data_IF_571479629005
#
_entry.id   IF_571479629005
#
_cell.length_a   1.000
_cell.length_b   1.000
_cell.length_c   1.000
_cell.angle_alpha   90.00
_cell.angle_beta   90.00
_cell.angle_gamma   90.00
#
_symmetry.space_group_name_H-M   'P 1'
#
loop_
_entity.id
_entity.type
_entity.pdbx_description
1 polymer ?
#
# COMPACT_ATOMS: atom_id res chain seq x y z
N UNK A 1 -16.96 -17.03 -1.35
CA UNK A 1 -15.59 -17.07 -1.21
C UNK A 1 -15.39 -16.76 0.41
N UNK A 2 -14.79 -17.52 0.51
CA UNK A 2 -14.44 -17.62 2.19
C UNK A 2 -13.51 -16.34 2.32
N UNK A 3 -13.71 -15.03 3.08
CA UNK A 3 -12.49 -14.09 2.88
C UNK A 3 -11.54 -14.94 4.44
N UNK A 4 -10.48 -15.05 4.03
CA UNK A 4 -9.51 -15.07 5.10
C UNK A 4 -9.13 -13.80 5.91
N UNK A 5 -9.45 -14.46 7.18
CA UNK A 5 -9.12 -13.22 8.40
C UNK A 5 -7.70 -13.03 8.19
N UNK A 6 -7.12 -11.83 7.61
CA UNK A 6 -5.74 -11.33 7.59
C UNK A 6 -5.43 -11.50 9.27
N UNK A 7 -4.25 -11.35 9.17
CA UNK A 7 -3.47 -10.78 10.57
C UNK A 7 -3.01 -9.61 10.73
N UNK A 8 -4.10 -9.30 12.08
CA UNK A 8 -3.81 -7.67 12.01
C UNK A 8 -3.32 -7.21 13.73
N UNK A 9 -3.23 -5.91 13.65
CA UNK A 9 -2.12 -5.69 15.07
C UNK A 9 -3.15 -4.09 15.13
N UNK A 10 -3.72 -4.26 16.29
CA UNK A 10 -4.47 -2.82 16.98
C UNK A 10 -3.36 -1.86 18.32
N UNK A 11 -3.02 -0.71 17.41
CA UNK A 11 -2.59 0.31 18.92
C UNK A 11 -2.68 1.21 18.77
N UNK A 12 -2.24 2.59 19.41
CA UNK A 12 -2.81 3.57 19.86
C UNK A 12 -3.99 3.61 20.77
N UNK A 13 -4.59 5.05 19.94
CA UNK A 13 -5.53 5.34 21.07
C UNK A 13 -6.93 5.05 20.71
N UNK A 14 -7.35 3.86 22.14
CA UNK A 14 -8.87 3.60 21.34
C UNK A 14 -10.03 4.31 21.27
N UNK A 15 -10.00 5.24 21.56
CA UNK A 15 -11.13 6.19 21.54
C UNK A 15 -10.97 7.23 20.39
N UNK A 16 -10.02 6.77 19.94
CA UNK A 16 -9.58 8.20 18.57
C UNK A 16 -9.84 7.43 17.47
N UNK A 17 -10.20 8.79 16.44
CA UNK A 17 -10.36 7.91 15.08
C UNK A 17 -9.34 6.95 14.54
N UNK A 18 -10.22 5.88 13.71
CA UNK A 18 -9.70 5.18 12.91
C UNK A 18 -8.60 5.11 12.02
N UNK A 19 -7.50 4.56 11.85
CA UNK A 19 -6.48 4.18 11.00
C UNK A 19 -5.91 3.38 10.55
N UNK A 20 -6.26 2.33 8.98
CA UNK A 20 -5.89 1.58 8.64
C UNK A 20 -4.74 1.83 7.48
N UNK A 21 -3.80 0.91 7.90
CA UNK A 21 -2.70 0.84 7.28
C UNK A 21 -2.25 -0.11 6.06
N UNK A 22 -2.45 -0.37 5.08
CA UNK A 22 -2.01 -1.44 3.78
C UNK A 22 -0.76 -1.17 3.16
N UNK A 23 -0.03 -2.50 3.07
CA UNK A 23 1.19 -2.62 3.21
C UNK A 23 1.64 -2.66 1.64
N UNK A 24 2.70 -2.04 0.98
CA UNK A 24 3.03 -2.89 -0.37
C UNK A 24 3.21 -4.31 -0.74
N UNK A 25 2.87 -4.57 -1.87
CA UNK A 25 3.28 -5.90 -2.14
C UNK A 25 4.86 -6.53 -1.76
N UNK A 26 4.83 -7.82 -1.15
CA UNK A 26 6.24 -8.08 -0.45
C UNK A 26 6.36 -7.23 0.26
N UNK A 27 6.03 -6.42 1.04
CA UNK A 27 5.85 -5.48 2.21
C UNK A 27 5.30 -6.05 3.53
N UNK A 28 5.74 -6.19 4.88
CA UNK A 28 4.73 -6.49 6.05
C UNK A 28 4.17 -5.28 6.74
N UNK A 29 2.97 -5.15 7.67
CA UNK A 29 2.97 -3.99 8.61
C UNK A 29 3.95 -3.55 8.68
N UNK A 30 5.41 -4.23 9.21
CA UNK A 30 6.11 -3.28 9.70
C UNK A 30 6.76 -2.46 9.00
N UNK A 31 6.52 -1.73 7.59
CA UNK A 31 6.92 -1.11 6.87
C UNK A 31 6.26 -0.19 7.55
N UNK A 32 5.36 0.21 8.30
CA UNK A 32 5.08 1.50 8.74
C UNK A 32 5.52 1.84 9.75
N UNK A 33 6.70 1.07 10.56
CA UNK A 33 6.72 1.11 12.07
C UNK A 33 8.01 2.88 12.09
N UNK A 34 8.52 3.48 11.48
CA UNK A 34 9.19 4.50 11.31
C UNK A 34 8.12 5.71 11.31
N UNK A 35 6.31 5.85 11.16
CA UNK A 35 5.28 6.27 11.43
C UNK A 35 4.54 6.12 12.49
N UNK A 36 4.54 5.22 13.31
CA UNK A 36 3.90 4.48 14.07
C UNK A 36 4.08 5.60 15.60
N UNK A 37 5.07 6.05 15.66
CA UNK A 37 5.31 6.90 17.36
C UNK A 37 4.38 7.72 16.95
N UNK A 38 4.21 8.58 15.95
CA UNK A 38 3.27 10.16 15.52
C UNK A 38 2.15 9.55 15.33
N UNK A 39 1.51 8.64 14.48
CA UNK A 39 0.63 8.22 14.17
C UNK A 39 -0.57 7.41 15.60
N UNK A 40 -0.14 6.86 16.29
CA UNK A 40 -0.74 6.04 17.77
C UNK A 40 -0.82 7.29 18.79
N UNK A 41 -0.18 8.69 18.67
CA UNK A 41 -0.49 9.27 19.60
C UNK A 41 -2.00 10.38 19.46
N UNK A 42 -2.40 10.07 17.89
CA UNK A 42 -3.45 10.99 17.53
C UNK A 42 -4.98 9.78 16.69
N UNK A 43 -4.48 8.40 16.35
CA UNK A 43 -5.45 7.57 16.07
C UNK A 43 -5.38 6.30 16.91
N UNK A 44 -6.32 5.46 16.23
CA UNK A 44 -6.30 4.06 16.78
C UNK A 44 -5.63 3.35 15.57
N UNK A 45 -5.00 2.90 15.69
CA UNK A 45 -4.04 2.52 14.38
C UNK A 45 -4.10 0.71 14.07
N UNK A 46 -4.75 0.32 12.99
CA UNK A 46 -4.83 -0.93 12.57
C UNK A 46 -4.23 -1.40 11.46
N UNK A 47 -3.41 -1.84 11.88
CA UNK A 47 -1.75 -2.88 10.44
C UNK A 47 -2.58 -3.98 10.38
N UNK A 48 -2.43 -4.23 9.09
CA UNK A 48 -2.72 -5.79 8.73
C UNK A 48 -1.81 -6.42 7.58
N UNK A 49 -1.05 -7.39 7.91
CA UNK A 49 -0.88 -7.91 6.36
C UNK A 49 -1.55 -8.54 5.20
N UNK A 50 -1.04 -8.19 4.26
CA UNK A 50 -2.04 -8.43 3.27
C UNK A 50 -1.55 -10.05 3.04
N UNK A 51 -3.54 -10.80 2.62
CA UNK A 51 -3.04 -12.41 2.18
C UNK A 51 -1.69 -13.06 2.02
N UNK A 52 -1.00 -13.55 2.17
CA UNK A 52 0.31 -14.22 1.58
C UNK A 52 1.39 -13.31 2.25
N UNK A 53 1.51 -12.85 2.85
CA UNK A 53 2.28 -11.79 3.57
C UNK A 53 2.54 -11.93 5.03
N UNK A 54 3.80 -12.15 5.63
CA UNK A 54 3.87 -11.98 7.24
C UNK A 54 3.43 -13.00 7.67
N UNK A 55 2.00 -12.85 8.80
CA UNK A 55 1.37 -13.82 9.35
C UNK A 55 -0.04 -13.84 8.80
N UNK A 56 -0.29 -13.23 7.79
CA UNK A 56 -1.44 -13.52 6.97
C UNK A 56 -1.53 -15.00 5.84
N UNK A 57 -2.70 -15.68 6.10
CA UNK A 57 -2.90 -16.80 5.75
C UNK A 57 -2.84 -16.63 4.05
N UNK A 58 -2.44 -17.52 3.05
CA UNK A 58 -2.32 -17.33 1.63
C UNK A 58 -3.53 -18.51 1.05
N UNK A 59 -4.31 -17.72 0.86
CA UNK A 59 -5.47 -18.18 -0.12
C UNK A 59 -5.51 -18.83 -1.07
N UNK A 60 -6.21 -19.70 -1.75
CA UNK A 60 -6.01 -20.69 -3.10
C UNK A 60 -5.89 -19.63 -4.32
N UNK A 61 -4.87 -19.79 -5.21
CA UNK A 61 -5.16 -18.76 -6.03
C UNK A 61 -6.22 -18.82 -7.72
N UNK A 62 -6.47 -18.67 -8.45
CA UNK A 62 -6.40 -17.50 -8.45
C UNK A 62 -7.19 -16.44 -7.76
N UNK A 63 -6.61 -15.02 -7.22
CA UNK A 63 -7.50 -13.90 -6.59
C UNK A 63 -7.59 -12.72 -7.67
N UNK A 64 -8.25 -11.81 -6.85
CA UNK A 64 -8.11 -10.25 -8.01
C UNK A 64 -8.45 -9.42 -6.76
N UNK A 65 -8.36 -8.07 -6.90
CA UNK A 65 -8.52 -6.76 -5.70
C UNK A 65 -10.04 -7.03 -5.18
N UNK A 66 -10.75 -7.67 -5.81
CA UNK A 66 -12.26 -7.60 -4.47
C UNK A 66 -12.32 -8.38 -3.62
N UNK A 67 -11.27 -9.88 -3.97
CA UNK A 67 -10.66 -10.53 -2.55
C UNK A 67 -9.91 -9.65 -1.89
N UNK A 68 -8.88 -9.08 -2.32
CA UNK A 68 -7.94 -8.41 -1.63
C UNK A 68 -9.13 -7.22 -0.63
N UNK A 69 -9.68 -6.64 -1.45
CA UNK A 69 -10.93 -5.51 -0.52
C UNK A 69 -11.69 -6.15 0.53
N UNK A 70 -12.28 -7.37 0.04
CA UNK A 70 -13.44 -8.17 0.88
C UNK A 70 -12.46 -8.62 2.22
N UNK A 71 -11.00 -8.90 1.92
CA UNK A 71 -10.16 -9.13 3.19
C UNK A 71 -10.16 -8.45 3.89
N UNK A 72 -9.70 -6.78 3.73
CA UNK A 72 -9.97 -5.60 4.47
C UNK A 72 -10.84 -4.83 4.94
N UNK A 73 -12.27 -5.13 4.25
CA UNK A 73 -13.47 -5.43 5.25
C UNK A 73 -13.43 -6.01 6.24
N UNK A 74 -13.41 -7.02 5.95
CA UNK A 74 -13.36 -8.14 7.09
C UNK A 74 -12.42 -8.19 8.42
N UNK A 75 -11.12 -7.45 8.20
CA UNK A 75 -10.65 -6.84 9.41
C UNK A 75 -11.35 -5.47 9.48
N UNK A 76 -12.09 -4.28 9.54
CA UNK A 76 -12.64 -3.79 9.82
C UNK A 76 -13.80 -4.37 10.37
N UNK A 77 -14.60 -5.08 9.94
CA UNK A 77 -15.70 -5.74 10.79
C UNK A 77 -15.15 -6.47 12.45
N UNK A 78 -14.02 -7.75 12.01
CA UNK A 78 -13.66 -8.04 12.83
C UNK A 78 -13.01 -6.97 14.19
N UNK A 79 -13.00 -6.18 13.92
CA UNK A 79 -11.91 -5.28 15.21
C UNK A 79 -13.22 -3.97 15.58
N UNK A 80 -14.89 -4.16 14.81
CA UNK A 80 -16.15 -3.70 15.10
C UNK A 80 -16.00 -2.15 14.47
N UNK A 81 -15.24 -1.79 13.52
CA UNK A 81 -14.91 -0.14 13.15
C UNK A 81 -16.21 -0.15 11.96
N UNK A 82 -16.99 0.68 12.35
CA UNK A 82 -17.81 1.89 11.13
C UNK A 82 -17.21 2.34 10.15
N UNK A 83 -16.41 2.97 10.08
CA UNK A 83 -15.73 4.03 9.17
C UNK A 83 -14.10 4.24 9.55
N UNK A 84 -13.43 4.10 8.82
CA UNK A 84 -11.63 4.55 8.62
C UNK A 84 -10.63 5.47 7.73
N UNK A 85 -10.24 6.37 8.29
CA UNK A 85 -9.04 6.49 7.11
C UNK A 85 -8.43 5.63 7.18
N UNK A 86 -8.06 5.52 5.55
CA UNK A 86 -7.38 4.56 4.75
C UNK A 86 -5.98 4.94 4.33
N UNK A 87 -4.68 4.36 4.81
CA UNK A 87 -3.82 4.96 4.53
C UNK A 87 -2.97 3.70 3.58
N UNK A 88 -2.31 3.63 1.83
CA UNK A 88 -2.29 2.52 1.78
C UNK A 88 -0.86 2.52 0.99
N UNK A 89 0.18 2.01 0.69
CA UNK A 89 1.06 2.11 -0.03
C UNK A 89 1.58 1.17 -1.49
N UNK A 90 1.43 1.47 -2.75
CA UNK A 90 1.61 0.66 -3.94
C UNK A 90 0.30 -0.60 -3.87
N UNK A 91 0.02 -2.06 -3.80
CA UNK A 91 -0.86 -3.03 -3.60
C UNK A 91 -1.51 -2.23 -2.60
N UNK A 92 -1.34 -1.85 -1.37
CA UNK A 92 -2.49 -0.66 -0.50
C UNK A 92 -2.92 -0.21 -0.99
N UNK A 93 -2.39 0.99 -1.49
CA UNK A 93 -2.79 2.43 -1.89
C UNK A 93 -3.97 2.03 -2.83
N UNK A 94 -3.74 0.94 -3.97
CA UNK A 94 -5.01 0.44 -4.66
C UNK A 94 -5.72 -0.43 -4.40
N UNK A 95 -5.54 -1.05 -2.94
CA UNK A 95 -6.33 -1.34 -2.49
C UNK A 95 -7.57 -0.29 -1.75
N UNK A 96 -6.70 0.59 -1.45
CA UNK A 96 -7.46 1.46 -0.56
C UNK A 96 -8.39 2.40 -1.67
N UNK A 97 -8.23 2.59 -2.97
CA UNK A 97 -8.93 2.99 -4.36
C UNK A 97 -10.26 1.85 -4.49
N UNK A 98 -9.83 0.43 -4.27
CA UNK A 98 -10.98 -0.44 -4.14
C UNK A 98 -11.82 -0.28 -3.02
N UNK A 99 -11.57 0.26 -2.11
CA UNK A 99 -12.61 0.57 -0.65
C UNK A 99 -13.48 1.30 -0.85
N UNK A 100 -12.52 2.53 -1.47
CA UNK A 100 -13.08 3.59 -1.63
C UNK A 100 -14.89 3.39 -2.86
N UNK A 101 -14.46 3.16 -3.99
CA UNK A 101 -15.23 2.61 -4.95
C UNK A 101 -16.70 1.30 -4.42
N UNK A 102 -15.96 0.54 -3.58
CA UNK A 102 -16.64 -0.80 -3.46
C UNK A 102 -17.63 -0.70 -1.98
N UNK A 103 -17.20 0.08 -0.96
CA UNK A 103 -17.95 0.44 0.13
C UNK A 103 -17.59 1.95 0.76
N UNK A 104 -17.79 3.07 -0.36
CA UNK A 104 -17.49 4.47 0.56
C UNK A 104 -18.09 4.83 1.62
N UNK A 105 -19.21 4.36 2.48
CA UNK A 105 -19.78 4.80 3.59
C UNK A 105 -18.51 4.31 4.72
N UNK A 106 -18.01 3.16 4.45
CA UNK A 106 -17.48 2.30 5.35
C UNK A 106 -15.69 3.18 5.67
N UNK A 107 -15.55 4.12 4.85
CA UNK A 107 -14.00 5.32 4.52
C UNK A 107 -13.86 6.77 4.76
N UNK A 108 -13.83 6.94 5.78
CA UNK A 108 -13.84 8.24 5.96
C UNK A 108 -12.90 9.28 4.74
N UNK A 109 -11.62 8.76 4.18
CA UNK A 109 -10.85 9.56 3.85
C UNK A 109 -10.04 8.56 3.28
N UNK A 110 -8.96 8.40 1.79
CA UNK A 110 -8.14 7.85 1.62
C UNK A 110 -6.60 8.65 1.43
N UNK A 111 -5.29 7.89 1.62
CA UNK A 111 -4.57 8.71 1.41
C UNK A 111 -3.86 7.54 0.70
N UNK A 112 -3.41 7.52 -0.54
CA UNK A 112 -3.05 6.63 -1.86
C UNK A 112 -1.62 6.97 -2.04
N UNK A 113 -0.73 6.19 -1.84
CA UNK A 113 0.90 6.34 -1.94
C UNK A 113 1.36 5.35 -2.92
N UNK A 114 2.40 5.98 -3.89
CA UNK A 114 2.99 5.27 -4.68
C UNK A 114 2.41 4.25 -5.48
N UNK A 115 1.04 4.29 -6.01
CA UNK A 115 0.07 3.56 -6.75
C UNK A 115 -0.29 3.63 -8.55
N UNK A 116 -1.41 2.94 -8.40
CA UNK A 116 -2.02 3.01 -9.92
C UNK A 116 -2.93 2.85 -9.76
N UNK A 117 -3.73 3.31 -11.30
CA UNK A 117 -5.26 2.54 -11.21
C UNK A 117 -5.55 2.13 -12.42
N UNK A 118 -4.82 1.47 -12.97
CA UNK A 118 -4.82 0.41 -13.89
C UNK A 118 -3.76 -0.24 -14.43
N UNK A 119 -3.63 -1.23 -15.45
CA UNK A 119 -2.63 -1.92 -15.91
C UNK A 119 -2.41 -2.16 -17.12
N UNK A 120 -1.88 -1.01 -17.52
CA UNK A 120 -1.24 -0.76 -19.01
C UNK A 120 -0.22 -2.06 -19.62
N UNK A 121 -0.01 -2.52 -20.68
CA UNK A 121 0.58 -3.63 -21.45
C UNK A 121 1.95 -3.80 -20.62
N UNK A 122 3.25 -2.41 -20.70
CA UNK A 122 3.83 -3.07 -20.09
C UNK A 122 4.09 -2.71 -18.43
N UNK A 123 3.37 -2.25 -17.78
CA UNK A 123 3.27 -2.71 -16.19
C UNK A 123 2.97 -4.25 -16.16
N UNK A 124 1.84 -5.11 -16.66
CA UNK A 124 1.49 -6.58 -17.20
C UNK A 124 2.49 -7.04 -17.68
N UNK A 125 3.37 -6.51 -18.40
CA UNK A 125 4.63 -7.16 -19.31
C UNK A 125 6.01 -7.11 -18.06
N UNK A 126 5.95 -6.12 -16.97
CA UNK A 126 6.93 -6.25 -16.35
C UNK A 126 6.65 -7.25 -15.09
N UNK A 127 5.28 -7.09 -14.60
CA UNK A 127 4.66 -8.17 -13.91
C UNK A 127 4.95 -9.64 -13.94
N UNK A 128 4.46 -9.83 -15.49
CA UNK A 128 5.37 -11.71 -16.25
C UNK A 128 6.37 -11.62 -15.78
N UNK A 129 7.72 -10.77 -16.17
CA UNK A 129 9.14 -10.66 -15.50
C UNK A 129 9.39 -11.18 -14.64
N UNK A 130 8.79 -10.59 -13.39
CA UNK A 130 8.91 -10.24 -12.52
C UNK A 130 8.33 -12.18 -12.01
N UNK A 131 7.50 -12.64 -12.67
CA UNK A 131 6.97 -14.07 -12.03
C UNK A 131 8.06 -15.25 -12.66
N UNK A 132 8.66 -14.65 -13.93
CA UNK A 132 9.85 -15.70 -14.04
C UNK A 132 11.21 -15.39 -12.78
N UNK A 133 11.52 -14.37 -12.53
CA UNK A 133 12.65 -14.22 -11.70
C UNK A 133 11.92 -15.50 -10.05
N UNK A 134 10.71 -15.35 -9.82
CA UNK A 134 9.88 -15.67 -9.00
C UNK A 134 10.18 -17.55 -8.87
N UNK A 135 9.90 -17.66 -10.19
CA UNK A 135 9.80 -19.14 -10.38
C UNK A 135 11.61 -19.91 -10.98
N UNK A 136 12.52 -18.87 -11.09
CA UNK A 136 13.85 -19.31 -11.49
C UNK A 136 14.52 -19.18 -10.19
N UNK A 137 14.44 -18.38 -9.43
CA UNK A 137 15.06 -17.79 -8.21
C UNK A 137 14.31 -17.51 -6.31
N UNK A 138 12.83 -18.00 -6.83
CA UNK A 138 12.31 -17.70 -5.57
C UNK A 138 11.90 -16.20 -5.16
N UNK A 139 11.19 -16.16 -3.82
CA UNK A 139 11.24 -14.35 -3.56
C UNK A 139 12.40 -13.80 -3.13
N UNK A 140 13.55 -14.30 -2.67
CA UNK A 140 14.53 -13.88 -2.10
C UNK A 140 14.96 -13.08 -3.74
N UNK A 141 15.31 -14.03 -5.10
CA UNK A 141 15.68 -13.07 -6.45
C UNK A 141 15.04 -11.92 -6.61
N UNK A 142 13.31 -12.20 -6.48
CA UNK A 142 12.51 -10.80 -6.77
C UNK A 142 12.91 -9.80 -5.52
N UNK A 143 13.60 -10.08 -4.04
CA UNK A 143 13.77 -9.26 -3.66
C UNK A 143 14.85 -7.80 -4.51
N UNK A 144 15.98 -9.18 -4.63
CA UNK A 144 17.27 -8.60 -5.36
C UNK A 144 16.83 -7.48 -6.64
N UNK A 145 15.84 -8.30 -7.33
CA UNK A 145 15.57 -7.11 -8.53
C UNK A 145 14.48 -5.85 -8.21
N UNK A 146 14.34 -5.90 -6.70
CA UNK A 146 13.17 -4.78 -6.46
C UNK A 146 13.65 -4.07 -5.63
N UNK A 147 14.40 -4.38 -4.57
CA UNK A 147 15.27 -3.36 -3.84
C UNK A 147 15.76 -1.76 -4.41
N UNK A 148 16.72 -1.73 -5.40
CA UNK A 148 17.19 -0.53 -6.10
C UNK A 148 16.09 0.24 -6.63
N UNK A 149 14.27 -0.42 -6.46
CA UNK A 149 13.81 0.74 -7.04
C UNK A 149 12.19 1.07 -5.85
N UNK A 150 12.97 0.55 -4.97
CA UNK A 150 12.01 0.40 -3.56
C UNK A 150 12.52 1.79 -2.82
N UNK A 151 14.09 1.75 -2.51
CA UNK A 151 15.09 2.25 -1.31
C UNK A 151 16.05 3.38 -2.69
N UNK A 152 16.26 4.44 -2.41
CA UNK A 152 17.01 5.60 -3.26
C UNK A 152 18.71 4.90 -2.29
N UNK A 153 19.56 5.19 -3.18
CA UNK A 153 21.48 4.43 -2.89
C UNK A 153 21.78 5.23 -1.42
N UNK A 154 21.56 6.64 -1.15
CA UNK A 154 21.77 7.40 -0.23
C UNK A 154 20.86 6.96 1.54
N UNK A 155 19.62 6.19 0.97
CA UNK A 155 18.90 5.78 2.11
C UNK A 155 19.81 4.46 2.35
N UNK A 156 20.19 3.39 1.58
CA UNK A 156 20.41 2.34 1.41
C UNK A 156 22.01 2.35 2.16
N UNK A 157 22.96 2.98 1.71
CA UNK A 157 23.93 3.69 2.58
C UNK A 157 24.11 4.27 3.72
N UNK A 158 23.22 5.09 4.11
CA UNK A 158 23.19 5.75 5.54
C UNK A 158 22.18 4.71 6.25
N UNK A 159 20.78 4.59 5.88
CA UNK A 159 20.10 3.67 6.88
C UNK A 159 20.22 2.16 6.65
N UNK A 160 21.22 1.43 6.42
CA UNK A 160 21.43 0.09 5.87
C UNK A 160 20.34 -0.65 6.76
N UNK A 161 19.70 -0.39 7.88
CA UNK A 161 18.64 -0.79 8.79
C UNK A 161 17.15 -1.21 8.45
N UNK A 162 17.00 -0.05 7.53
CA UNK A 162 16.00 0.24 7.12
C UNK A 162 16.00 -0.65 5.71
N UNK A 163 16.68 -0.38 4.99
CA UNK A 163 17.08 -2.30 3.91
C UNK A 163 16.65 -3.28 4.58
N UNK A 164 17.69 -3.62 5.85
CA UNK A 164 17.57 -4.88 6.19
C UNK A 164 16.13 -5.05 6.85
N UNK A 165 15.42 -4.16 7.65
CA UNK A 165 13.85 -4.99 7.94
C UNK A 165 12.66 -4.41 7.23
N UNK A 166 13.21 -4.11 5.78
CA UNK A 166 12.33 -4.27 4.51
C UNK A 166 12.66 -5.84 4.11
N UNK A 167 13.81 -6.14 4.12
CA UNK A 167 14.34 -7.80 3.47
C UNK A 167 13.51 -8.27 4.04
N UNK A 168 13.42 -8.42 5.57
CA UNK A 168 13.42 -9.29 6.72
C UNK A 168 11.42 -9.40 6.26
N UNK A 169 10.89 -8.50 6.02
CA UNK A 169 9.16 -8.32 6.20
C UNK A 169 9.21 -8.87 4.65
N UNK A 170 10.42 -8.75 3.54
CA UNK A 170 9.88 -9.35 2.07
C UNK A 170 9.94 -10.89 1.92
N UNK A 171 10.79 -11.61 2.48
CA UNK A 171 10.75 -12.63 2.94
C UNK A 171 10.37 -13.52 3.78
N UNK A 172 9.20 -12.57 4.54
CA UNK A 172 7.85 -13.72 4.91
C UNK A 172 6.99 -13.27 4.04
N UNK A 173 7.22 -13.25 2.76
CA UNK A 173 5.98 -13.40 1.59
C UNK A 173 6.50 -15.18 1.02
N UNK A 174 4.88 -15.41 0.74
CA UNK A 174 5.26 -16.80 0.31
C UNK A 174 4.68 -16.20 -1.28
N UNK A 175 6.01 -17.88 -1.93
CA UNK A 175 5.72 -17.39 -3.25
C UNK A 175 4.23 -17.29 -4.03
N UNK A 176 3.51 -18.09 -3.58
CA UNK A 176 1.84 -17.90 -3.66
C UNK A 176 1.45 -16.86 -3.35
N UNK A 177 1.37 -16.25 -2.36
CA UNK A 177 0.92 -14.60 -2.06
C UNK A 177 1.58 -13.69 -3.24
N UNK A 178 2.58 -13.92 -2.94
CA UNK A 178 3.60 -12.57 -4.16
C UNK A 178 2.65 -13.18 -5.76
N UNK A 179 2.70 -13.88 -6.16
CA UNK A 179 2.16 -14.51 -7.40
C UNK A 179 0.67 -14.14 -7.66
N UNK A 180 0.07 -14.27 -6.45
CA UNK A 180 -1.79 -14.10 -6.63
C UNK A 180 -1.85 -12.28 -6.50
N UNK A 181 -1.06 -11.30 -5.29
CA UNK A 181 -0.85 -10.01 -5.64
C UNK A 181 -0.85 -9.63 -6.92
N UNK A 182 0.53 -10.16 -7.48
CA UNK A 182 0.92 -9.70 -9.13
C UNK A 182 -0.03 -10.19 -10.11
N UNK A 183 -0.56 -10.85 -9.87
CA UNK A 183 -2.07 -11.38 -11.10
C UNK A 183 -2.95 -10.75 -10.76
N UNK A 184 -3.86 -10.34 -9.62
CA UNK A 184 -4.77 -8.93 -8.99
C UNK A 184 -4.07 -7.58 -9.45
N UNK A 185 -2.51 -7.86 -9.61
CA UNK A 185 -2.12 -6.29 -10.22
C UNK A 185 -2.36 -6.10 -11.82
N UNK A 186 -1.84 -7.33 -12.33
CA UNK A 186 -2.08 -7.55 -13.65
C UNK A 186 -3.83 -7.31 -14.08
N UNK A 187 -4.55 -7.37 -13.26
CA UNK A 187 -6.01 -7.22 -13.62
C UNK A 187 -6.22 -6.32 -13.08
N UNK A 188 -5.80 -5.00 -12.57
CA UNK A 188 -5.82 -3.69 -11.96
C UNK A 188 -6.79 -3.16 -13.22
N UNK A 189 -7.89 -2.32 -13.28
CA UNK A 189 -9.05 -1.66 -14.10
C UNK A 189 -9.49 -0.59 -13.04
N UNK A 190 -8.78 0.04 -12.34
CA UNK A 190 -10.02 1.31 -11.63
C UNK A 190 -9.96 2.47 -12.36
N UNK A 191 -9.32 2.83 -13.19
CA UNK A 191 -9.13 4.28 -13.62
C UNK A 191 -10.43 5.11 -14.26
N UNK A 192 -11.07 4.23 -15.29
CA UNK A 192 -12.17 4.35 -15.56
C UNK A 192 -13.13 4.57 -14.32
N UNK A 193 -13.70 4.11 -13.04
CA UNK A 193 -14.32 4.29 -12.41
C UNK A 193 -14.02 5.69 -11.24
N UNK A 194 -13.04 5.88 -11.19
CA UNK A 194 -12.25 7.05 -10.38
C UNK A 194 -13.51 8.21 -10.41
N UNK A 195 -13.88 8.50 -11.16
CA UNK A 195 -14.71 9.92 -11.61
C UNK A 195 -15.88 9.28 -10.91
N UNK A 196 -16.36 7.84 -10.10
CA UNK A 196 -17.51 7.55 -9.02
C UNK A 196 -16.92 7.99 -7.86
N UNK A 197 -15.64 7.99 -7.66
CA UNK A 197 -14.81 8.06 -6.33
C UNK A 197 -15.60 9.16 -5.75
N UNK A 198 -16.64 8.76 -3.76
CA UNK A 198 -17.20 9.58 -2.77
C UNK A 198 -16.26 9.96 -1.98
N UNK A 199 -15.24 9.74 -1.88
CA UNK A 199 -14.37 9.65 -0.45
C UNK A 199 -13.46 10.80 -0.70
N UNK A 200 -12.53 11.62 -0.11
CA UNK A 200 -11.65 12.69 -0.40
C UNK A 200 -10.38 11.45 -0.57
N UNK A 201 -9.86 11.93 -1.51
CA UNK A 201 -8.24 11.16 -1.55
C UNK A 201 -7.42 11.88 -1.36
N UNK A 202 -6.37 11.69 -0.94
CA UNK A 202 -4.55 12.81 -1.07
C UNK A 202 -3.97 11.13 -2.22
N UNK A 203 -3.71 11.57 -3.11
CA UNK A 203 -2.38 10.72 -4.02
C UNK A 203 -1.13 11.35 -3.54
N UNK A 204 -0.48 10.57 -2.79
CA UNK A 204 0.79 11.00 -2.65
C UNK A 204 2.40 9.89 -3.59
N UNK A 205 3.49 10.81 -4.44
CA UNK A 205 4.06 10.13 -4.98
C UNK A 205 5.67 10.39 -4.49
N UNK A 206 6.24 9.18 -5.12
CA UNK A 206 8.17 10.12 -4.98
C UNK A 206 8.17 10.50 -6.32
N UNK A 207 8.91 11.17 -6.07
CA UNK A 207 9.50 12.11 -6.96
C UNK A 207 10.64 10.82 -7.76
N UNK A 208 11.14 10.27 -6.90
CA UNK A 208 12.12 9.15 -8.08
C UNK A 208 11.46 8.06 -8.21
N UNK A 209 10.05 8.12 -8.27
CA UNK A 209 9.28 6.22 -8.29
C UNK A 209 8.80 5.71 -9.74
N UNK A 210 9.71 5.04 -10.12
CA UNK A 210 9.76 4.54 -11.35
C UNK A 210 8.86 3.33 -11.23
N UNK A 211 8.34 2.64 -10.36
CA UNK A 211 7.09 1.77 -10.22
C UNK A 211 5.43 2.60 -10.31
N UNK A 212 5.62 3.44 -9.86
CA UNK A 212 4.48 4.27 -10.11
C UNK A 212 4.85 5.87 -10.34
N UNK A 213 4.73 6.29 -11.40
CA UNK A 213 5.67 7.42 -11.75
C UNK A 213 4.99 8.61 -11.38
N UNK A 214 5.28 9.55 -11.24
CA UNK A 214 4.69 11.12 -10.66
C UNK A 214 3.64 11.66 -11.18
N UNK A 215 4.27 11.44 -12.61
CA UNK A 215 2.93 11.89 -13.84
C UNK A 215 1.89 11.18 -14.21
N UNK A 216 1.88 10.11 -13.42
CA UNK A 216 1.50 8.96 -13.95
C UNK A 216 0.47 8.95 -12.77
N UNK A 217 0.74 9.30 -11.50
CA UNK A 217 0.24 9.07 -10.02
C UNK A 217 -1.12 10.87 -10.50
N UNK A 218 0.10 12.08 -11.30
CA UNK A 218 -1.00 12.97 -11.17
C UNK A 218 -2.11 13.23 -11.78
N UNK A 219 -1.52 12.60 -13.03
CA UNK A 219 -3.03 12.47 -14.32
C UNK A 219 -3.87 11.13 -13.72
N UNK A 220 -4.11 10.50 -12.66
CA UNK A 220 -4.99 9.41 -11.93
C UNK A 220 -5.97 10.27 -10.91
N UNK A 221 -4.71 11.25 -10.17
CA UNK A 221 -5.36 12.36 -9.37
C UNK A 221 -6.24 13.32 -10.03
N UNK A 222 -6.09 13.85 -11.72
CA UNK A 222 -6.99 14.48 -11.69
C UNK A 222 -8.39 13.45 -12.42
N UNK A 223 -8.59 12.37 -12.62
CA UNK A 223 -9.63 11.84 -12.48
C UNK A 223 -10.32 11.53 -11.33
N UNK A 224 -9.70 11.56 -10.43
CA UNK A 224 -10.69 11.67 -9.06
C UNK A 224 -11.51 13.11 -8.43
N UNK A 225 -12.35 13.22 -8.31
CA UNK A 225 -13.32 14.00 -7.86
C UNK A 225 -12.61 14.43 -6.78
N UNK A 226 -12.46 15.99 -6.18
CA UNK A 226 -11.96 16.78 -5.47
C UNK A 226 -10.73 16.14 -4.61
N UNK A 227 -9.75 15.25 -5.40
CA UNK A 227 -8.51 14.66 -5.55
C UNK A 227 -7.20 15.58 -4.91
N UNK A 228 -6.57 15.57 -3.57
CA UNK A 228 -5.30 16.22 -3.50
C UNK A 228 -4.30 15.51 -4.27
N UNK A 229 -3.09 16.42 -4.86
CA UNK A 229 -1.58 15.46 -5.36
C UNK A 229 -0.92 16.12 -4.50
N UNK A 230 0.58 15.41 -3.84
CA UNK A 230 1.37 16.03 -3.85
C UNK A 230 2.49 14.97 -3.64
N UNK A 231 3.92 15.62 -3.86
CA UNK A 231 4.95 14.99 -4.36
C UNK A 231 6.04 14.93 -3.39
N UNK A 232 6.82 13.97 -3.03
CA UNK A 232 7.75 13.57 -1.78
C UNK A 232 9.25 13.75 -2.79
N UNK A 233 9.96 14.87 -2.17
CA UNK A 233 11.21 14.62 -3.02
C UNK A 233 12.16 13.53 -2.30
N UNK A 234 13.25 13.66 -3.42
CA UNK A 234 14.41 12.56 -2.82
C UNK A 234 13.60 11.43 -2.59
N UNK A 235 12.31 10.75 -3.04
CA UNK A 235 11.89 9.42 -2.44
C UNK A 235 11.82 8.33 -3.86
N UNK A 236 12.43 7.35 -3.30
CA UNK A 236 11.63 6.48 -4.54
C UNK A 236 10.37 5.54 -4.19
N UNK A 237 9.75 4.47 -4.45
CA UNK A 237 8.57 3.59 -4.14
C UNK A 237 8.37 3.54 -3.03
N UNK A 238 9.09 3.08 -1.95
CA UNK A 238 8.70 3.28 -0.43
C UNK A 238 8.68 4.09 0.05
N UNK A 239 8.26 4.99 0.20
CA UNK A 239 8.39 6.97 0.13
C UNK A 239 8.54 7.27 1.74
N UNK A 240 7.30 6.37 2.46
CA UNK A 240 7.46 6.52 3.63
C UNK A 240 9.28 5.86 4.48
N UNK A 241 9.58 5.01 3.60
CA UNK A 241 10.90 4.48 4.41
C UNK A 241 12.04 5.63 3.57
N UNK A 242 12.12 5.80 2.46
CA UNK A 242 12.84 6.35 1.75
C UNK A 242 13.12 8.08 2.12
N UNK A 243 12.02 8.62 2.57
CA UNK A 243 11.82 9.77 2.86
C UNK A 243 10.89 9.75 4.35
N UNK A 244 11.38 9.34 5.36
CA UNK A 244 10.20 9.25 6.32
C UNK A 244 9.76 10.85 6.35
N UNK A 245 10.67 11.90 6.67
CA UNK A 245 9.87 13.11 7.26
C UNK A 245 9.16 14.13 5.84
N UNK A 246 9.61 13.80 4.63
CA UNK A 246 9.13 14.41 3.87
C UNK A 246 7.64 13.79 3.39
N UNK A 247 7.84 12.28 3.42
CA UNK A 247 6.12 11.73 3.91
C UNK A 247 5.54 12.12 4.62
N UNK A 248 5.75 12.31 6.34
CA UNK A 248 4.72 13.38 7.12
C UNK A 248 4.70 14.51 6.87
N UNK A 249 5.53 15.15 6.77
CA UNK A 249 5.09 16.70 6.22
C UNK A 249 3.58 16.51 4.62
N UNK A 250 3.99 15.69 3.58
CA UNK A 250 3.02 15.50 2.91
C UNK A 250 1.54 15.15 3.58
N UNK A 251 1.12 14.28 4.33
CA UNK A 251 0.12 13.55 4.63
C UNK A 251 -0.18 14.83 5.84
N UNK A 252 0.25 15.27 6.98
CA UNK A 252 -0.29 15.87 7.77
C UNK A 252 -1.51 17.47 7.43
N UNK A 253 -1.25 17.77 6.75
CA UNK A 253 -2.19 18.50 6.25
C UNK A 253 -3.74 18.17 5.65
N UNK A 254 -3.51 16.57 4.93
CA UNK A 254 -4.95 16.05 4.67
C UNK A 254 -5.05 15.12 5.78
N UNK A 255 -4.86 15.37 7.27
CA UNK A 255 -4.96 14.47 7.99
C UNK A 255 -5.97 14.94 9.13
N UNK A 256 -5.67 16.56 8.81
CA UNK A 256 -5.69 18.18 9.75
C UNK A 256 -5.02 17.99 10.98
N UNK A 257 -3.63 17.22 10.95
CA UNK A 257 -3.08 17.31 12.11
C UNK A 257 -1.62 18.48 11.37
N UNK A 258 -1.33 19.10 13.52
CA UNK A 258 -0.19 19.93 13.25
C UNK A 258 1.31 18.93 13.18
N UNK A 259 2.23 19.92 12.61
CA UNK A 259 3.36 19.53 12.14
C UNK A 259 4.04 19.21 13.93
#
# INVERSE_FOLDING_TARGET
>A
MTSALLHSIVSGRQDAPVLLLLNSLGATQAMWDPQMPFLESHYRVIRCDTRGHGQSPTPPLPYGFDDIVADVLAVLDAHEVETATVMGLSLGGMTALGLGLAAPERISQIICCAARADAPPPFVQNWHNRMAILDDKGIEGVWEATVGMWLSDETRSTRPEAEAALREGFLQTTAEGYRGCAHALMGLDYLRHLGEMRVPVLFVAGENDMAAPPDAMRAIAQTCPEAKYVEVKDAKHIINIDNPEGFMLAILSFLDLDA
#
